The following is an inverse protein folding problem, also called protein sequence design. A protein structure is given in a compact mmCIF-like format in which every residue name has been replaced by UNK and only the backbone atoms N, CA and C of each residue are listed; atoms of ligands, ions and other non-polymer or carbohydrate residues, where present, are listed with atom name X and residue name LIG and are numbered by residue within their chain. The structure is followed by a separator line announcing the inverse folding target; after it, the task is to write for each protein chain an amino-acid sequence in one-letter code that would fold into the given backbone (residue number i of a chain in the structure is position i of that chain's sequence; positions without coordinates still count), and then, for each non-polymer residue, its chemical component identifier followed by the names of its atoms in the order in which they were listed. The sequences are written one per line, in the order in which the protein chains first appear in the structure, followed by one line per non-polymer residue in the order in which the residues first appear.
data_IF_088355782754
#
_entry.id   IF_088355782754
#
_cell.length_a   1.000
_cell.length_b   1.000
_cell.length_c   1.000
_cell.angle_alpha   90.00
_cell.angle_beta   90.00
_cell.angle_gamma   90.00
#
_symmetry.space_group_name_H-M   'P 1'
#
loop_
_entity.id
_entity.type
_entity.pdbx_description
1 polymer ?
#
# COMPACT_ATOMS: atom_id res chain seq x y z
N UNK A 1 -26.08 27.55 11.45
CA UNK A 1 -25.30 27.47 10.04
C UNK A 1 -25.00 25.73 9.51
N UNK A 2 -25.05 25.22 8.58
CA UNK A 2 -24.92 24.09 8.05
C UNK A 2 -23.43 24.11 6.68
N UNK A 3 -22.47 23.34 7.13
CA UNK A 3 -21.68 23.28 5.71
C UNK A 3 -21.58 21.72 5.43
N UNK A 4 -21.37 22.08 4.18
CA UNK A 4 -21.39 20.85 3.70
C UNK A 4 -20.27 21.00 2.07
N UNK A 5 -19.42 19.98 1.69
CA UNK A 5 -18.85 20.07 0.66
C UNK A 5 -17.33 18.81 0.47
N UNK A 6 -16.41 19.05 0.05
CA UNK A 6 -15.39 17.69 -0.96
C UNK A 6 -14.07 18.37 -0.17
N UNK A 7 -13.27 17.99 0.55
CA UNK A 7 -11.78 17.84 0.58
C UNK A 7 -11.09 17.99 0.13
N UNK A 8 -11.68 18.07 -1.56
CA UNK A 8 -10.75 18.01 -2.58
C UNK A 8 -10.71 19.55 -2.70
N UNK A 9 -12.02 20.05 -2.46
CA UNK A 9 -12.14 21.77 -2.67
C UNK A 9 -11.65 22.30 -1.88
N UNK A 10 -11.56 22.39 -0.46
CA UNK A 10 -11.57 22.90 0.88
C UNK A 10 -10.59 22.17 1.66
N UNK A 11 -9.47 22.38 2.16
CA UNK A 11 -8.91 21.43 2.73
C UNK A 11 -9.44 21.25 3.92
N UNK A 12 -8.66 20.40 5.17
CA UNK A 12 -9.23 20.25 6.78
C UNK A 12 -8.90 21.46 7.27
N UNK A 13 -7.54 22.20 7.26
CA UNK A 13 -6.99 23.22 7.82
C UNK A 13 -7.40 24.09 7.57
N UNK A 14 -7.96 24.88 6.50
CA UNK A 14 -8.96 25.86 6.58
C UNK A 14 -10.38 26.02 6.56
N UNK A 15 -10.98 24.66 6.89
CA UNK A 15 -12.58 24.49 7.18
C UNK A 15 -12.47 24.83 9.10
N UNK A 16 -11.34 23.77 9.52
CA UNK A 16 -10.79 24.36 10.99
C UNK A 16 -10.66 26.04 11.28
N UNK A 17 -9.66 26.40 10.36
CA UNK A 17 -9.71 28.13 10.34
C UNK A 17 -10.85 28.65 10.48
N UNK A 18 -11.53 28.57 9.46
CA UNK A 18 -12.86 29.12 9.06
C UNK A 18 -13.60 29.12 10.57
N UNK A 19 -13.80 28.08 11.48
CA UNK A 19 -14.44 27.81 12.17
C UNK A 19 -14.08 28.71 13.37
N UNK A 20 -12.71 28.76 13.51
CA UNK A 20 -11.92 29.24 14.39
C UNK A 20 -12.32 31.06 14.19
N UNK A 21 -12.29 31.27 12.93
CA UNK A 21 -12.36 32.72 12.76
C UNK A 21 -13.42 33.05 12.84
N UNK A 22 -14.42 32.26 12.69
CA UNK A 22 -16.02 32.51 13.24
C UNK A 22 -16.58 32.24 14.95
N UNK A 23 -15.37 31.87 15.62
CA UNK A 23 -16.18 31.41 16.90
C UNK A 23 -17.29 30.65 17.14
N UNK A 24 -17.25 29.54 15.63
CA UNK A 24 -18.28 28.47 16.05
C UNK A 24 -18.37 27.52 16.85
N UNK A 25 -19.16 26.83 16.68
CA UNK A 25 -19.56 25.89 17.94
C UNK A 25 -20.45 25.00 17.22
N UNK A 26 -19.88 23.30 16.81
CA UNK A 26 -20.00 22.78 15.52
C UNK A 26 -19.51 21.73 15.89
N UNK A 27 -20.10 20.45 15.13
CA UNK A 27 -19.37 19.35 14.98
C UNK A 27 -19.16 19.07 13.04
N UNK A 28 -18.00 18.71 13.36
CA UNK A 28 -17.46 18.06 11.59
C UNK A 28 -17.74 17.11 11.66
N UNK A 29 -18.36 16.07 10.88
CA UNK A 29 -18.54 15.12 10.10
C UNK A 29 -17.74 15.01 9.10
N UNK A 30 -16.40 13.93 8.82
CA UNK A 30 -15.92 13.52 7.76
C UNK A 30 -16.37 12.00 6.98
N UNK A 31 -16.02 12.00 5.95
CA UNK A 31 -16.25 10.70 5.35
C UNK A 31 -15.05 10.89 4.16
N UNK A 32 -14.19 9.62 4.12
CA UNK A 32 -13.28 9.22 3.13
C UNK A 32 -13.48 7.51 2.97
N UNK A 33 -14.02 7.24 1.83
CA UNK A 33 -14.40 5.94 1.26
C UNK A 33 -14.85 5.32 2.46
N UNK A 34 -14.64 4.37 2.99
CA UNK A 34 -15.11 3.29 4.46
C UNK A 34 -14.85 4.35 5.86
N UNK A 35 -13.94 4.94 5.61
CA UNK A 35 -13.25 5.75 6.64
C UNK A 35 -14.60 6.78 7.76
N UNK A 36 -14.53 7.21 8.71
CA UNK A 36 -15.65 7.91 9.19
C UNK A 36 -14.54 8.58 10.11
N UNK A 37 -15.08 9.92 10.52
CA UNK A 37 -14.07 10.61 11.42
C UNK A 37 -14.94 11.84 12.46
N UNK A 38 -15.13 12.14 13.25
CA UNK A 38 -15.86 13.58 13.81
C UNK A 38 -14.89 14.74 14.71
N UNK A 39 -15.07 15.64 14.19
CA UNK A 39 -14.39 16.81 14.78
C UNK A 39 -14.89 17.41 15.59
N UNK A 40 -15.01 18.20 16.83
CA UNK A 40 -16.09 18.69 17.89
C UNK A 40 -15.15 20.26 17.82
N UNK A 41 -16.07 21.27 18.16
CA UNK A 41 -15.31 22.39 17.66
C UNK A 41 -16.39 23.27 19.15
N UNK A 42 -15.82 24.24 19.95
CA UNK A 42 -16.33 24.89 21.03
C UNK A 42 -15.67 26.57 20.95
N UNK A 43 -16.68 27.18 20.38
CA UNK A 43 -16.32 29.08 20.44
C UNK A 43 -14.93 28.77 19.23
N UNK A 44 -14.68 28.36 18.39
CA UNK A 44 -13.71 28.07 17.64
C UNK A 44 -12.38 27.09 18.23
N UNK A 45 -12.46 26.96 19.14
CA UNK A 45 -11.59 25.50 19.68
C UNK A 45 -12.29 24.12 19.70
N UNK A 46 -10.58 23.52 19.24
CA UNK A 46 -11.46 21.95 18.81
C UNK A 46 -11.10 21.30 19.88
N UNK A 47 -11.96 20.37 20.57
CA UNK A 47 -12.52 20.33 21.96
C UNK A 47 -12.12 18.52 22.16
N UNK A 48 -13.03 17.97 20.58
CA UNK A 48 -12.36 16.53 20.36
C UNK A 48 -12.33 16.18 19.22
N UNK A 49 -11.30 15.21 18.85
CA UNK A 49 -11.75 14.42 17.46
C UNK A 49 -11.79 12.96 17.46
N UNK A 50 -12.07 12.21 16.91
CA UNK A 50 -11.90 11.10 16.64
C UNK A 50 -12.28 10.43 15.01
N UNK A 51 -11.21 9.51 14.68
CA UNK A 51 -11.10 9.17 13.23
C UNK A 51 -10.63 7.55 13.65
N UNK A 52 -11.63 6.85 13.07
CA UNK A 52 -11.71 5.16 13.40
C UNK A 52 -11.23 4.64 14.59
N UNK A 53 -10.34 3.75 15.13
CA UNK A 53 -9.23 3.72 16.69
C UNK A 53 -8.50 4.53 16.84
N UNK A 54 -8.46 5.88 16.92
CA UNK A 54 -7.91 6.98 17.11
C UNK A 54 -8.69 8.05 17.51
N UNK A 55 -8.23 8.65 19.06
CA UNK A 55 -9.23 9.56 19.62
C UNK A 55 -8.08 10.94 19.57
N UNK A 56 -8.68 12.01 20.15
CA UNK A 56 -8.04 13.09 20.71
C UNK A 56 -6.76 13.78 19.63
N UNK A 57 -5.58 14.49 19.58
CA UNK A 57 -4.96 14.31 18.93
C UNK A 57 -4.59 13.58 17.94
N UNK A 58 -4.38 12.60 17.58
CA UNK A 58 -4.01 11.56 16.87
C UNK A 58 -4.61 11.33 15.91
N UNK A 59 -6.17 11.42 16.36
CA UNK A 59 -7.03 11.16 15.52
C UNK A 59 -7.10 12.17 14.72
N UNK A 60 -6.91 13.58 15.15
CA UNK A 60 -7.05 15.08 14.53
C UNK A 60 -5.84 15.15 13.80
N UNK A 61 -4.66 14.44 14.18
CA UNK A 61 -3.50 15.01 12.75
C UNK A 61 -3.46 13.53 11.91
N UNK A 62 -4.33 12.24 12.08
CA UNK A 62 -4.87 11.56 11.06
C UNK A 62 -5.31 12.32 10.00
N UNK A 63 -6.31 12.65 10.33
CA UNK A 63 -7.16 13.50 9.26
C UNK A 63 -6.79 14.73 8.16
N UNK A 64 -5.37 15.36 8.80
CA UNK A 64 -4.68 15.68 7.80
C UNK A 64 -4.15 15.44 6.69
N UNK A 65 -3.83 14.14 6.44
CA UNK A 65 -3.63 13.33 6.06
C UNK A 65 -4.39 12.74 4.90
N UNK A 66 -5.90 13.57 5.24
CA UNK A 66 -6.81 13.20 4.41
C UNK A 66 -7.12 14.13 2.99
N UNK A 67 -6.61 13.94 1.84
CA UNK A 67 -6.58 14.80 1.03
C UNK A 67 -7.89 14.64 -0.01
N UNK A 68 -8.86 13.77 0.06
CA UNK A 68 -10.40 13.50 -0.50
C UNK A 68 -11.43 13.21 0.51
N UNK A 69 -12.27 12.90 0.21
CA UNK A 69 -13.76 12.64 1.10
C UNK A 69 -14.90 13.78 0.88
N UNK A 70 -15.17 13.53 1.60
CA UNK A 70 -17.15 14.87 2.15
C UNK A 70 -16.98 14.43 3.37
N UNK A 71 -17.40 16.35 4.04
CA UNK A 71 -17.36 16.22 5.39
C UNK A 71 -18.98 17.53 5.44
N UNK A 72 -19.40 17.32 6.23
CA UNK A 72 -20.30 18.11 7.24
C UNK A 72 -20.20 18.82 8.22
N UNK A 73 -20.55 19.64 8.26
CA UNK A 73 -20.68 20.75 9.60
C UNK A 73 -22.16 21.21 9.77
N UNK A 74 -22.21 20.68 11.57
CA UNK A 74 -23.38 21.08 11.78
C UNK A 74 -23.14 22.24 13.49
N UNK A 75 -23.45 23.52 13.27
CA UNK A 75 -23.48 23.90 14.72
C UNK A 75 -24.55 23.58 15.72
N UNK A 76 -24.05 23.39 16.71
CA UNK A 76 -24.42 22.50 18.02
C UNK A 76 -25.06 23.90 19.38
N UNK A 77 -26.05 23.09 19.84
CA UNK A 77 -25.41 23.69 21.10
C UNK A 77 -24.45 23.58 21.96
N UNK A 78 -24.17 24.36 22.97
CA UNK A 78 -22.89 23.89 23.74
C UNK A 78 -23.16 23.09 24.77
N UNK A 79 -24.44 23.02 25.23
CA UNK A 79 -24.63 21.78 26.06
C UNK A 79 -24.85 20.67 25.53
N UNK A 80 -25.02 20.19 24.50
CA UNK A 80 -24.95 19.13 23.54
C UNK A 80 -23.88 18.80 23.57
N UNK A 81 -22.84 19.31 23.60
CA UNK A 81 -21.08 18.57 23.72
C UNK A 81 -20.64 17.78 25.00
N UNK A 82 -20.48 16.41 24.75
CA UNK A 82 -20.31 15.68 26.05
C UNK A 82 -19.09 15.34 25.83
N UNK A 83 -18.45 15.28 25.02
CA UNK A 83 -16.75 14.89 24.76
C UNK A 83 -15.62 15.75 24.27
N UNK A 84 -14.70 15.66 25.67
CA UNK A 84 -13.73 16.10 25.75
C UNK A 84 -12.54 15.38 25.66
N UNK A 85 -11.84 15.28 24.32
CA UNK A 85 -10.95 14.46 24.26
C UNK A 85 -9.35 15.40 23.86
N UNK A 86 -9.69 16.84 24.04
CA UNK A 86 -8.76 17.65 23.15
C UNK A 86 -8.85 18.90 24.52
N UNK A 87 -7.94 19.36 25.29
CA UNK A 87 -7.97 20.23 25.97
C UNK A 87 -7.54 21.91 25.57
N UNK A 88 -8.20 22.69 24.92
CA UNK A 88 -7.74 23.90 24.50
C UNK A 88 -7.09 25.05 25.54
N UNK A 89 -7.51 24.41 27.03
CA UNK A 89 -6.34 25.39 28.14
C UNK A 89 -4.96 25.10 28.31
N UNK A 90 -4.90 24.11 27.31
CA UNK A 90 -3.22 23.60 27.66
C UNK A 90 -2.69 24.29 26.48
N UNK A 91 -1.26 24.66 26.62
CA UNK A 91 -0.58 25.18 25.62
C UNK A 91 -0.03 24.63 24.15
N UNK A 92 -0.17 23.40 24.69
CA UNK A 92 0.49 22.60 23.37
C UNK A 92 -0.97 21.96 22.60
N UNK A 93 -2.11 22.02 23.00
CA UNK A 93 -3.65 21.34 22.69
C UNK A 93 -4.33 22.97 22.30
N UNK A 94 -3.89 24.28 21.90
CA UNK A 94 -4.59 25.61 21.45
C UNK A 94 -4.66 24.97 19.63
N UNK A 95 -6.15 25.38 19.21
CA UNK A 95 -6.41 25.22 17.96
C UNK A 95 -5.06 25.61 17.21
N UNK A 96 -4.50 27.07 17.21
CA UNK A 96 -3.25 27.48 16.42
C UNK A 96 -2.47 26.24 16.32
N UNK A 97 -1.56 25.61 17.76
CA UNK A 97 -0.51 24.78 17.66
C UNK A 97 -1.09 23.19 16.89
N UNK A 98 -2.59 22.70 17.01
CA UNK A 98 -2.83 21.66 16.59
C UNK A 98 -2.93 22.23 14.87
N UNK A 99 -3.13 23.08 14.54
CA UNK A 99 -3.19 23.59 13.62
C UNK A 99 -1.52 23.31 12.86
N UNK A 100 -0.82 24.01 13.38
CA UNK A 100 0.72 23.95 12.62
C UNK A 100 1.14 23.14 12.74
N UNK A 101 0.75 21.97 13.89
CA UNK A 101 1.82 20.47 14.04
C UNK A 101 0.78 19.91 13.13
N UNK A 102 -0.68 19.78 12.87
CA UNK A 102 -1.23 18.56 11.93
C UNK A 102 -0.59 19.14 10.39
N UNK A 103 -0.12 20.39 9.78
CA UNK A 103 0.58 20.83 8.75
C UNK A 103 1.66 20.17 8.57
N UNK A 104 2.05 20.91 9.48
CA UNK A 104 3.60 20.00 9.90
C UNK A 104 4.04 18.49 9.38
N UNK A 105 2.94 17.41 9.92
CA UNK A 105 2.92 16.23 10.38
C UNK A 105 2.96 15.74 8.58
N UNK A 106 1.58 16.23 7.74
CA UNK A 106 1.16 16.13 7.03
C UNK A 106 2.34 16.85 5.44
N UNK A 107 2.94 17.82 6.01
CA UNK A 107 4.31 18.14 4.50
C UNK A 107 5.24 16.54 5.30
N UNK A 108 5.23 16.49 6.11
CA UNK A 108 6.36 15.22 5.96
C UNK A 108 6.15 14.13 5.63
N UNK A 109 5.24 13.78 6.29
CA UNK A 109 4.60 12.40 5.48
C UNK A 109 4.64 12.37 3.87
N UNK A 110 4.24 13.45 3.61
CA UNK A 110 4.52 13.96 1.98
C UNK A 110 6.00 13.97 1.27
N UNK A 111 6.32 13.95 1.87
CA UNK A 111 7.84 14.40 1.45
C UNK A 111 8.34 12.70 1.61
N UNK A 112 8.30 12.07 3.15
CA UNK A 112 8.62 10.48 2.69
C UNK A 112 7.98 9.81 1.43
N UNK A 113 6.48 10.48 1.30
CA UNK A 113 6.16 9.52 0.03
C UNK A 113 6.26 10.39 -1.46
N UNK A 114 6.98 11.15 -1.21
CA UNK A 114 7.77 11.66 -2.92
C UNK A 114 9.09 10.72 -2.91
N UNK A 115 9.81 10.80 -1.49
CA UNK A 115 10.86 9.69 -1.78
C UNK A 115 10.49 8.19 -1.85
N UNK A 116 9.07 7.77 -1.69
CA UNK A 116 8.66 6.59 -1.54
C UNK A 116 9.44 5.50 -0.93
N UNK A 117 9.68 6.10 0.87
CA UNK A 117 10.02 5.55 1.75
C UNK A 117 8.80 4.69 2.30
N UNK A 118 9.21 3.25 2.53
CA UNK A 118 8.31 2.40 2.83
C UNK A 118 8.65 1.94 4.18
N UNK A 119 7.73 1.17 4.34
CA UNK A 119 8.16 0.22 5.57
C UNK A 119 9.16 -0.95 4.97
N UNK A 120 9.71 -0.87 3.85
CA UNK A 120 10.60 -2.05 3.50
C UNK A 120 11.72 -1.79 3.26
N UNK A 121 12.05 -0.02 3.22
CA UNK A 121 12.91 0.52 3.03
C UNK A 121 14.17 0.62 3.99
N UNK A 122 15.24 0.21 3.68
CA UNK A 122 16.19 -0.09 4.31
C UNK A 122 17.08 1.65 4.33
N UNK A 123 17.49 1.73 5.73
CA UNK A 123 18.17 3.03 5.69
C UNK A 123 20.05 2.80 6.29
N UNK A 124 20.72 3.57 6.03
CA UNK A 124 21.87 3.78 6.48
C UNK A 124 22.29 5.46 7.01
N UNK A 125 22.98 5.21 8.13
CA UNK A 125 23.81 5.88 8.81
C UNK A 125 24.43 6.70 7.83
N UNK A 126 24.26 8.44 7.36
CA UNK A 126 24.93 9.17 6.46
C UNK A 126 26.11 9.07 6.92
N UNK A 127 27.42 9.14 6.18
CA UNK A 127 29.06 9.19 6.50
C UNK A 127 29.58 10.36 6.80
N UNK A 128 28.96 11.29 5.98
CA UNK A 128 28.79 12.83 5.92
C UNK A 128 27.97 13.51 6.60
N UNK A 129 27.43 13.08 7.94
CA UNK A 129 26.29 13.49 8.86
C UNK A 129 27.02 14.94 8.94
N UNK A 130 25.64 15.86 8.78
CA UNK A 130 25.27 17.06 8.92
C UNK A 130 25.60 17.66 9.94
N UNK A 131 25.84 18.63 10.65
CA UNK A 131 26.14 19.40 11.90
C UNK A 131 24.12 19.97 12.29
N UNK A 132 23.71 19.20 13.04
CA UNK A 132 22.13 19.55 13.12
C UNK A 132 22.13 19.00 14.76
N UNK A 133 20.67 19.97 15.37
CA UNK A 133 20.08 19.61 16.52
C UNK A 133 18.96 18.42 16.36
N UNK A 134 19.32 17.38 16.44
CA UNK A 134 18.00 15.94 16.40
C UNK A 134 17.33 15.74 17.91
N UNK A 135 15.89 15.13 17.82
CA UNK A 135 14.81 15.12 18.83
C UNK A 135 15.74 13.83 19.55
N UNK A 136 15.06 13.85 20.14
CA UNK A 136 15.56 12.51 21.33
C UNK A 136 14.97 11.35 20.19
N UNK A 137 13.74 11.55 19.64
CA UNK A 137 12.96 10.55 18.89
C UNK A 137 13.46 10.10 17.59
N UNK A 138 14.41 11.30 17.04
CA UNK A 138 15.23 10.97 16.01
C UNK A 138 16.47 10.22 16.53
N UNK A 139 17.07 10.77 17.74
CA UNK A 139 18.34 9.89 18.19
C UNK A 139 18.01 8.27 18.36
N UNK A 140 17.40 8.44 18.64
CA UNK A 140 16.55 6.49 19.01
C UNK A 140 16.74 5.95 18.11
N UNK A 141 15.51 6.68 16.97
CA UNK A 141 15.79 6.18 16.02
C UNK A 141 16.86 5.95 14.92
N UNK A 142 18.27 6.70 15.23
CA UNK A 142 19.07 6.74 14.10
C UNK A 142 20.29 5.31 14.89
N UNK A 143 20.18 5.61 16.11
CA UNK A 143 21.07 4.45 17.40
C UNK A 143 20.53 3.17 16.46
N UNK A 144 19.28 2.84 15.80
CA UNK A 144 18.54 1.64 15.50
C UNK A 144 18.93 1.28 13.78
N UNK A 145 19.47 2.59 12.87
CA UNK A 145 19.63 2.44 11.41
C UNK A 145 20.81 1.46 11.83
N UNK A 146 21.20 0.54 11.33
CA UNK A 146 22.22 -0.17 10.80
C UNK A 146 22.67 -0.85 9.13
N UNK A 147 21.72 -0.04 8.47
CA UNK A 147 21.57 -0.32 7.07
C UNK A 147 21.56 -1.63 6.40
N UNK A 148 20.49 -2.54 7.38
CA UNK A 148 20.38 -4.28 7.16
C UNK A 148 19.14 -4.22 7.34
N UNK A 149 18.25 -3.56 8.09
CA UNK A 149 17.10 -4.12 8.64
C UNK A 149 16.15 -3.14 7.65
N UNK A 150 14.42 -3.84 7.51
CA UNK A 150 13.92 -2.72 7.09
C UNK A 150 13.25 -1.97 7.96
N UNK A 151 12.79 -0.64 7.73
CA UNK A 151 12.28 0.19 8.63
C UNK A 151 10.96 -0.08 9.46
N UNK A 152 10.08 -1.34 9.18
CA UNK A 152 9.14 -1.63 9.63
C UNK A 152 9.39 -2.46 11.03
N UNK A 153 10.76 -3.06 10.29
CA UNK A 153 11.89 -4.13 11.66
C UNK A 153 11.94 -2.98 12.87
N UNK A 154 12.70 -2.17 12.25
CA UNK A 154 13.11 -1.09 13.36
C UNK A 154 12.24 -0.54 13.61
N UNK A 155 10.79 0.22 13.57
CA UNK A 155 10.31 1.06 13.65
C UNK A 155 9.43 0.46 14.56
N UNK A 156 9.41 -1.20 15.02
CA UNK A 156 8.49 -2.08 15.76
C UNK A 156 8.80 -2.49 17.12
N UNK A 157 9.98 -2.00 16.90
CA UNK A 157 11.02 -1.96 18.31
C UNK A 157 11.01 -0.69 19.07
N UNK A 158 10.21 0.46 18.41
CA UNK A 158 10.80 1.23 19.15
C UNK A 158 9.14 1.73 19.66
N UNK A 159 9.34 2.23 21.23
CA UNK A 159 7.68 2.76 21.15
C UNK A 159 7.75 4.16 21.22
N UNK A 160 7.66 4.60 19.76
CA UNK A 160 7.11 6.05 19.17
C UNK A 160 5.69 5.84 18.83
N UNK A 161 4.77 6.78 18.61
CA UNK A 161 3.90 7.50 17.91
C UNK A 161 4.29 7.70 16.50
N UNK A 162 2.88 7.26 15.73
CA UNK A 162 3.34 7.06 14.60
C UNK A 162 3.55 8.75 14.00
N UNK A 163 3.07 9.68 14.51
CA UNK A 163 3.53 10.87 14.38
C UNK A 163 4.99 11.11 14.77
N UNK A 164 5.57 10.42 15.89
CA UNK A 164 7.05 10.94 15.91
C UNK A 164 7.71 9.82 14.90
N UNK A 165 7.19 8.88 14.73
CA UNK A 165 8.26 8.44 13.70
C UNK A 165 8.14 8.66 12.23
N UNK A 166 6.97 9.51 12.18
CA UNK A 166 7.42 9.86 10.75
C UNK A 166 8.47 11.34 10.39
N UNK A 167 7.75 12.15 12.08
CA UNK A 167 8.60 13.22 11.79
C UNK A 167 10.36 13.32 11.97
N UNK A 168 10.68 11.79 12.72
CA UNK A 168 11.78 11.45 13.23
C UNK A 168 12.77 11.18 12.04
N UNK A 169 11.65 10.31 10.85
CA UNK A 169 12.02 9.66 9.81
C UNK A 169 12.36 10.84 9.00
N UNK A 170 11.36 12.03 8.60
CA UNK A 170 11.34 13.27 7.95
C UNK A 170 12.99 13.94 7.99
N UNK A 171 12.72 14.12 9.44
CA UNK A 171 14.53 14.72 9.79
C UNK A 171 15.60 14.35 9.74
N UNK A 172 15.67 12.56 9.82
CA UNK A 172 17.05 12.27 9.31
C UNK A 172 17.08 12.26 8.23
N UNK A 173 16.12 11.92 7.09
CA UNK A 173 16.20 12.10 5.40
C UNK A 173 16.71 13.95 4.90
N UNK A 174 15.66 14.35 5.59
CA UNK A 174 15.66 15.81 4.82
C UNK A 174 17.13 16.71 5.47
N UNK A 175 17.59 15.94 6.93
CA UNK A 175 18.59 16.95 7.03
C UNK A 175 20.07 16.07 7.42
N UNK A 176 20.22 15.02 6.08
CA UNK A 176 21.25 14.26 5.48
C UNK A 176 21.46 12.90 6.63
N UNK A 177 21.14 12.79 8.06
CA UNK A 177 21.84 11.82 8.90
C UNK A 177 21.70 10.38 8.34
N UNK A 178 20.61 10.11 7.50
CA UNK A 178 20.72 8.63 6.99
C UNK A 178 19.95 8.77 5.55
N UNK A 179 20.71 7.75 5.09
CA UNK A 179 20.41 7.72 3.27
C UNK A 179 20.06 6.29 2.86
N UNK A 180 18.92 6.59 1.93
CA UNK A 180 18.31 5.22 1.32
C UNK A 180 19.38 4.12 0.69
N UNK A 181 19.35 3.10 1.41
CA UNK A 181 20.38 2.53 0.72
C UNK A 181 19.36 0.41 0.12
N UNK A 182 19.99 0.29 -1.24
CA UNK A 182 19.45 -0.67 -2.07
C UNK A 182 19.05 -1.58 -0.52
N UNK A 183 18.07 -2.40 -0.30
CA UNK A 183 18.39 -3.86 0.82
C UNK A 183 19.48 -4.77 0.13
N UNK A 184 20.54 -4.91 1.18
CA UNK A 184 21.70 -5.80 0.73
C UNK A 184 20.93 -7.15 0.61
N UNK A 185 20.36 -7.91 0.04
CA UNK A 185 20.66 -9.29 0.31
C UNK A 185 21.52 -10.01 1.25
N UNK A 186 21.29 -10.31 2.12
CA UNK A 186 22.38 -10.57 3.11
C UNK A 186 22.85 -11.38 2.55
N UNK A 187 24.25 -11.76 2.76
CA UNK A 187 25.12 -11.84 2.37
C UNK A 187 25.57 -13.51 2.42
N UNK A 188 24.76 -14.04 3.07
CA UNK A 188 24.36 -15.37 3.58
C UNK A 188 22.98 -15.86 3.61
N UNK A 189 21.86 -15.80 2.42
CA UNK A 189 21.03 -16.83 2.08
C UNK A 189 22.50 -17.77 1.85
N UNK A 190 23.30 -18.69 2.50
CA UNK A 190 23.92 -19.85 2.28
C UNK A 190 23.11 -20.24 0.88
N UNK A 191 23.48 -20.21 -0.05
CA UNK A 191 23.22 -21.09 -0.87
C UNK A 191 23.42 -22.39 -1.07
N UNK A 192 22.12 -22.94 -0.13
CA UNK A 192 22.13 -24.31 0.07
C UNK A 192 22.51 -25.08 -0.75
N UNK A 193 23.62 -25.49 -1.41
CA UNK A 193 23.90 -25.94 -2.44
C UNK A 193 23.35 -27.63 -2.21
N UNK A 194 22.31 -28.22 -3.02
CA UNK A 194 21.89 -29.65 -2.82
C UNK A 194 23.18 -30.62 -2.85
N UNK A 195 23.35 -31.09 -1.50
CA UNK A 195 24.29 -32.62 -2.03
C UNK A 195 24.76 -32.95 -3.45
N UNK A 196 25.70 -33.10 -3.58
CA UNK A 196 26.04 -33.62 -4.93
C UNK A 196 24.94 -34.82 -5.80
N UNK A 197 24.64 -35.57 -4.44
CA UNK A 197 23.98 -36.97 -4.50
C UNK A 197 22.03 -36.56 -4.80
N UNK A 198 22.04 -35.73 -4.20
CA UNK A 198 21.01 -35.06 -4.48
C UNK A 198 20.49 -34.49 -5.60
N UNK A 199 20.94 -33.93 -5.65
CA UNK A 199 21.16 -33.27 -7.41
C UNK A 199 21.36 -34.49 -8.42
N UNK A 200 22.13 -35.56 -7.93
CA UNK A 200 21.82 -36.56 -9.06
C UNK A 200 21.23 -37.44 -9.13
N UNK A 201 20.37 -37.59 -7.94
CA UNK A 201 19.20 -38.27 -8.10
C UNK A 201 17.92 -37.63 -8.18
N UNK A 202 17.95 -36.13 -7.90
CA UNK A 202 16.84 -35.26 -9.00
C UNK A 202 17.12 -35.10 -10.26
N UNK A 203 18.22 -35.15 -10.69
CA UNK A 203 18.53 -35.62 -12.29
C UNK A 203 18.43 -37.32 -12.77
N UNK A 204 18.31 -37.78 -11.87
CA UNK A 204 18.10 -39.19 -12.42
C UNK A 204 16.86 -39.31 -12.60
N UNK A 205 15.77 -39.24 -11.77
CA UNK A 205 14.16 -39.21 -12.06
C UNK A 205 13.62 -38.00 -13.16
N UNK A 206 14.35 -36.81 -12.84
CA UNK A 206 13.68 -36.07 -13.78
C UNK A 206 15.35 -34.78 -14.74
N UNK A 207 15.51 -35.82 -15.88
CA UNK A 207 16.71 -34.69 -16.88
C UNK A 207 16.57 -33.33 -16.75
N UNK A 208 15.55 -32.68 -16.49
CA UNK A 208 15.02 -31.10 -16.59
C UNK A 208 14.05 -30.82 -15.38
N UNK A 209 14.58 -30.66 -14.55
CA UNK A 209 13.83 -30.35 -12.88
C UNK A 209 12.91 -29.15 -13.18
N UNK A 210 13.89 -28.29 -13.91
CA UNK A 210 12.91 -26.75 -14.32
C UNK A 210 11.94 -27.09 -15.28
N UNK A 211 11.85 -28.21 -16.18
CA UNK A 211 10.53 -28.68 -16.91
C UNK A 211 9.48 -28.71 -16.02
N UNK A 212 9.60 -29.45 -14.77
CA UNK A 212 8.88 -30.36 -14.18
C UNK A 212 8.43 -29.62 -13.02
N UNK A 213 8.82 -28.89 -12.72
CA UNK A 213 8.53 -27.59 -11.75
C UNK A 213 7.52 -26.25 -12.47
N UNK A 214 7.89 -25.98 -14.06
CA UNK A 214 7.03 -25.64 -14.92
C UNK A 214 5.89 -26.38 -14.73
N UNK A 215 5.71 -27.92 -15.49
CA UNK A 215 4.76 -28.38 -15.65
C UNK A 215 3.93 -28.62 -14.99
N UNK A 216 4.70 -29.03 -13.17
CA UNK A 216 3.80 -28.80 -12.21
C UNK A 216 2.90 -27.43 -11.84
N UNK A 217 3.61 -26.10 -12.09
CA UNK A 217 2.92 -24.95 -12.19
C UNK A 217 1.62 -25.17 -13.05
N UNK A 218 2.08 -25.55 -14.30
CA UNK A 218 1.32 -25.23 -15.56
C UNK A 218 -0.09 -25.87 -15.09
N UNK A 219 0.07 -27.39 -13.91
CA UNK A 219 -0.89 -28.56 -14.14
C UNK A 219 -1.95 -28.11 -12.59
N UNK A 220 -1.34 -26.90 -11.64
CA UNK A 220 -2.01 -26.34 -10.73
C UNK A 220 -2.73 -25.52 -11.56
N UNK A 221 -2.74 -24.50 -12.19
CA UNK A 221 -3.41 -23.96 -12.93
C UNK A 221 -4.67 -24.43 -13.74
N UNK A 222 -4.49 -25.45 -14.52
CA UNK A 222 -5.52 -26.06 -15.16
C UNK A 222 -6.47 -26.59 -14.03
N UNK A 223 -5.88 -27.17 -12.61
CA UNK A 223 -6.51 -27.85 -11.72
C UNK A 223 -7.79 -26.84 -11.24
N UNK A 224 -7.18 -25.52 -10.85
CA UNK A 224 -7.54 -24.46 -10.61
C UNK A 224 -8.89 -24.00 -11.41
N UNK A 225 -8.89 -23.93 -12.87
CA UNK A 225 -9.62 -23.39 -14.13
C UNK A 225 -10.87 -24.97 -14.44
N UNK A 226 -10.19 -25.73 -13.71
CA UNK A 226 -11.30 -27.03 -13.94
C UNK A 226 -12.80 -27.03 -12.59
N UNK A 227 -11.73 -26.62 -11.39
CA UNK A 227 -12.36 -26.22 -10.61
C UNK A 227 -13.62 -24.97 -10.61
N UNK A 228 -13.26 -24.29 -11.07
CA UNK A 228 -13.99 -23.05 -11.46
C UNK A 228 -14.86 -22.67 -12.54
N UNK A 229 -14.67 -23.59 -13.34
CA UNK A 229 -15.50 -23.94 -14.24
C UNK A 229 -16.92 -25.24 -13.56
N UNK A 230 -16.13 -25.80 -12.98
CA UNK A 230 -17.68 -26.85 -12.02
C UNK A 230 -18.46 -26.24 -10.95
N UNK A 231 -17.91 -25.18 -10.35
CA UNK A 231 -18.51 -24.27 -9.68
C UNK A 231 -19.31 -23.28 -9.99
N UNK A 232 -18.86 -22.61 -11.56
CA UNK A 232 -20.23 -22.05 -12.62
C UNK A 232 -20.84 -23.09 -12.86
N UNK A 233 -20.97 -24.11 -13.82
CA UNK A 233 -21.79 -25.00 -14.06
C UNK A 233 -22.92 -25.95 -12.31
N UNK A 234 -22.25 -25.79 -11.50
CA UNK A 234 -23.35 -25.93 -10.10
C UNK A 234 -24.36 -24.73 -9.80
N UNK A 235 -23.57 -23.64 -10.40
CA UNK A 235 -24.56 -22.39 -9.82
C UNK A 235 -25.49 -22.57 -10.96
N UNK A 236 -25.23 -22.63 -12.32
CA UNK A 236 -26.33 -22.66 -13.78
C UNK A 236 -27.51 -23.94 -13.05
N UNK A 237 -26.90 -25.40 -12.76
CA UNK A 237 -27.73 -25.89 -12.37
C UNK A 237 -28.87 -25.38 -11.33
N UNK A 238 -28.08 -25.24 -10.65
CA UNK A 238 -29.36 -24.58 -8.99
C UNK A 238 -29.73 -23.48 -9.56
N UNK A 239 -29.68 -22.76 -10.44
CA UNK A 239 -30.48 -21.64 -11.14
C UNK A 239 -31.55 -22.50 -12.00
N UNK A 240 -31.23 -23.45 -12.50
CA UNK A 240 -32.36 -24.02 -13.08
C UNK A 240 -33.42 -24.66 -12.85
N UNK A 241 -32.59 -25.64 -11.55
CA UNK A 241 -33.46 -26.08 -10.34
C UNK A 241 -34.84 -25.00 -9.47
N UNK A 242 -34.10 -23.86 -9.51
CA UNK A 242 -35.12 -22.86 -8.82
C UNK A 242 -35.94 -22.19 -9.68
N UNK A 243 -35.91 -22.42 -11.24
CA UNK A 243 -36.78 -21.80 -12.04
C UNK A 243 -37.93 -23.10 -12.53
N UNK A 244 -37.30 -24.10 -12.41
CA UNK A 244 -38.03 -25.11 -12.75
C UNK A 244 -39.16 -25.87 -10.80
N UNK A 245 -38.55 -25.66 -9.78
CA UNK A 245 -39.54 -25.79 -8.67
C UNK A 245 -40.45 -25.19 -8.77
N UNK A 246 -41.36 -24.13 -9.67
CA UNK A 246 -42.11 -23.41 -9.94
C UNK A 246 -43.10 -23.54 -10.68
N UNK A 247 -43.28 -24.58 -11.13
CA UNK A 247 -44.01 -25.48 -12.39
C UNK A 247 -44.60 -26.77 -12.21
N UNK A 248 -46.07 -26.65 -11.71
CA UNK A 248 -46.22 -27.91 -11.94
C UNK A 248 -46.24 -29.51 -13.44
N UNK A 249 -45.44 -30.47 -12.58
CA UNK A 249 -45.66 -31.90 -13.59
C UNK A 249 -46.82 -31.65 -14.71
N UNK A 250 -46.30 -31.84 -15.60
CA UNK A 250 -46.76 -33.14 -16.83
C UNK A 250 -45.80 -33.84 -17.17
N UNK A 251 -46.47 -35.29 -17.11
CA UNK A 251 -46.87 -36.47 -17.73
C UNK A 251 -45.61 -36.36 -19.06
N UNK A 252 -44.58 -37.37 -18.32
CA UNK A 252 -44.43 -38.94 -19.59
C UNK A 252 -44.30 -38.10 -21.12
N UNK A 253 -43.59 -37.49 -22.25
CA UNK A 253 -43.75 -38.46 -23.32
C UNK A 253 -42.20 -38.41 -23.72
N UNK A 254 -42.16 -39.60 -25.05
CA UNK A 254 -41.04 -40.65 -25.45
C UNK A 254 -39.87 -39.59 -26.06
N UNK A 255 -38.52 -40.53 -25.91
CA UNK A 255 -37.80 -39.90 -27.11
C UNK A 255 -37.80 -39.71 -28.38
N UNK A 256 -37.17 -39.06 -29.22
CA UNK A 256 -36.51 -39.45 -30.23
C UNK A 256 -35.59 -38.30 -30.64
N UNK A 257 -34.41 -39.26 -31.28
CA UNK A 257 -32.96 -38.69 -31.40
C UNK A 257 -32.90 -37.38 -32.53
N UNK A 258 -32.28 -36.43 -33.11
CA UNK A 258 -31.39 -36.13 -33.75
C UNK A 258 -30.26 -35.33 -33.36
N UNK A 259 -29.16 -35.87 -34.00
CA UNK A 259 -28.02 -35.26 -34.18
C UNK A 259 -28.14 -34.05 -35.00
N UNK A 260 -27.60 -33.38 -34.94
CA UNK A 260 -27.07 -32.25 -36.24
C UNK A 260 -25.95 -31.50 -35.90
N UNK A 261 -24.22 -31.70 -36.35
CA UNK A 261 -23.18 -30.68 -36.32
C UNK A 261 -22.70 -30.00 -35.25
N UNK A 262 -21.01 -30.26 -35.03
CA UNK A 262 -20.01 -30.67 -35.48
C UNK A 262 -20.06 -29.33 -36.31
N UNK A 263 -19.25 -28.29 -35.49
CA UNK A 263 -18.14 -27.37 -36.46
C UNK A 263 -17.46 -26.50 -35.11
N UNK A 264 -16.39 -27.06 -34.73
CA UNK A 264 -15.12 -26.59 -35.01
C UNK A 264 -14.36 -25.13 -35.18
N UNK A 265 -13.44 -25.06 -34.75
CA UNK A 265 -12.34 -23.67 -34.26
C UNK A 265 -12.97 -22.12 -33.69
N UNK A 266 -12.39 -21.67 -33.01
CA UNK A 266 -11.19 -21.37 -32.73
C UNK A 266 -10.09 -21.18 -31.86
N UNK A 267 -9.09 -22.27 -31.49
CA UNK A 267 -8.51 -22.18 -30.00
C UNK A 267 -7.02 -21.40 -30.86
N UNK A 268 -6.39 -20.79 -30.23
CA UNK A 268 -4.72 -20.02 -30.26
C UNK A 268 -4.71 -19.04 -31.11
N UNK A 269 -4.92 -17.73 -30.25
CA UNK A 269 -3.66 -16.74 -30.42
C UNK A 269 -3.67 -16.71 -28.89
N UNK A 270 -1.95 -15.72 -28.60
CA UNK A 270 -1.70 -15.28 -27.47
C UNK A 270 -1.18 -16.75 -26.64
N UNK A 271 -0.06 -17.38 -27.27
CA UNK A 271 1.73 -17.69 -26.57
C UNK A 271 2.40 -18.21 -27.96
N UNK A 272 3.14 -17.27 -28.22
CA UNK A 272 4.33 -17.41 -29.09
C UNK A 272 5.65 -17.97 -28.78
N UNK A 273 5.78 -19.13 -29.20
CA UNK A 273 7.24 -19.91 -29.06
C UNK A 273 8.25 -19.26 -30.06
N UNK A 274 9.22 -19.08 -29.93
CA UNK A 274 10.59 -18.96 -30.89
C UNK A 274 10.55 -19.72 -31.69
N UNK A 275 11.67 -18.91 -32.85
CA UNK A 275 12.45 -19.57 -33.74
C UNK A 275 13.82 -18.75 -34.20
N UNK A 276 14.90 -19.08 -34.07
CA UNK A 276 16.16 -18.47 -33.76
C UNK A 276 16.43 -18.33 -35.70
N UNK A 277 17.24 -17.54 -36.18
CA UNK A 277 17.89 -18.16 -37.42
C UNK A 277 19.40 -17.69 -37.44
N UNK A 278 19.84 -18.83 -38.18
CA UNK A 278 21.05 -19.48 -38.12
C UNK A 278 22.00 -18.34 -39.66
N UNK A 279 23.26 -18.12 -39.20
CA UNK A 279 24.26 -17.78 -40.05
C UNK A 279 24.56 -17.40 -41.81
N UNK A 280 25.06 -16.65 -42.52
CA UNK A 280 25.79 -16.51 -43.25
C UNK A 280 26.38 -15.68 -43.09
N UNK A 281 28.02 -16.33 -43.86
CA UNK A 281 29.43 -15.79 -43.49
C UNK A 281 29.42 -15.09 -44.74
N UNK A 282 30.00 -13.69 -45.18
CA UNK A 282 31.44 -13.70 -46.08
C UNK A 282 32.48 -12.22 -45.51
N UNK A 283 33.35 -12.46 -45.38
CA UNK A 283 34.56 -11.69 -45.93
C UNK A 283 34.40 -10.12 -46.17
N UNK A 284 35.26 -8.82 -45.72
CA UNK A 284 36.19 -9.31 -44.79
C UNK A 284 37.20 -7.65 -45.26
N UNK A 285 37.65 -6.95 -44.15
CA UNK A 285 38.49 -6.25 -44.91
C UNK A 285 39.37 -5.94 -43.10
N UNK A 286 41.09 -5.88 -43.07
CA UNK A 286 41.92 -5.65 -42.42
C UNK A 286 41.80 -4.31 -41.58
N UNK A 287 42.08 -4.01 -40.52
CA UNK A 287 43.46 -3.90 -39.77
C UNK A 287 43.86 -2.48 -39.70
N UNK A 288 44.88 -2.16 -39.49
CA UNK A 288 45.11 -1.86 -37.74
C UNK A 288 44.87 -0.30 -36.29
N UNK A 289 44.60 -1.12 -35.46
CA UNK A 289 46.10 -0.24 -34.02
C UNK A 289 46.08 1.22 -34.20
N UNK A 290 46.21 1.93 -33.15
CA UNK A 290 47.05 2.58 -32.05
C UNK A 290 46.56 3.03 -30.73
N UNK A 291 47.03 2.65 -29.69
CA UNK A 291 47.14 3.11 -28.33
C UNK A 291 48.57 3.50 -28.20
N UNK A 292 49.03 4.27 -27.27
CA UNK A 292 48.75 4.99 -26.66
C UNK A 292 50.18 5.82 -26.86
N UNK A 293 50.33 7.19 -25.83
CA UNK A 293 51.82 7.95 -25.91
C UNK A 293 51.19 8.53 -24.53
N UNK A 294 51.98 8.27 -23.49
CA UNK A 294 52.10 9.33 -22.40
C UNK A 294 52.75 10.41 -23.04
N UNK A 295 52.59 11.95 -21.95
CA UNK A 295 53.32 12.90 -21.45
C UNK A 295 52.75 13.73 -20.81
#
# INVERSE_FOLDING_TARGET
MQLTGELSKVSLPNLLQLVRNGELTGKFSLLQAAKTATVVVEKGSIVHAEADVLHGKDALFELFLWANGSFSFIEIEPSSITEHSINPAKYDETTDKLLKEGQSYAEQKRFLDQLRITGQTVLSPAKDARSGKLSESALQLLGEIDGLQPLTAILSRLTLSRKEQIQSLATLLSDGFSVVVEPQEPASMEQTSLPDWVVARLRQDNPDISQAIVDMVVWVDRVKCWMFQADSDFEKIKNMLEKNGGSSVPSSQSYTSENDYLNADVAADLYGSEEAPAKKERSGGRNPARKPSND
#
